data_IF_294683233500
#
_entry.id   IF_294683233500
#
_cell.length_a   1.000
_cell.length_b   1.000
_cell.length_c   1.000
_cell.angle_alpha   90.00
_cell.angle_beta   90.00
_cell.angle_gamma   90.00
#
_symmetry.space_group_name_H-M   'P 1'
#
loop_
_entity.id
_entity.type
_entity.pdbx_description
1 polymer ?
#
# COMPACT_ATOMS: atom_id res chain seq x y z
N UNK A 1 0.79 -2.55 -9.03
CA UNK A 1 0.69 -1.19 -8.55
C UNK A 1 1.91 -0.95 -7.41
N UNK A 2 2.32 0.09 -7.38
CA UNK A 2 2.66 1.17 -6.53
C UNK A 2 2.85 1.92 -5.55
N UNK A 3 2.79 2.56 -4.17
CA UNK A 3 2.67 3.82 -3.46
C UNK A 3 3.24 3.45 -2.19
N UNK A 4 3.40 4.43 -1.45
CA UNK A 4 3.78 4.36 0.00
C UNK A 4 2.56 3.84 0.93
N UNK A 5 2.89 3.05 1.73
CA UNK A 5 2.21 2.11 2.70
C UNK A 5 2.52 2.22 4.06
N UNK A 6 1.18 2.38 4.95
CA UNK A 6 1.76 1.94 6.28
C UNK A 6 1.68 0.60 5.99
N UNK A 7 2.86 0.14 6.92
CA UNK A 7 3.03 -1.30 7.03
C UNK A 7 2.80 -1.85 8.74
N UNK A 8 2.21 -2.89 9.30
CA UNK A 8 2.87 -3.01 10.75
C UNK A 8 3.91 -3.40 11.47
N UNK A 9 3.98 -2.86 12.30
CA UNK A 9 5.54 -2.91 12.54
C UNK A 9 6.01 -4.11 13.25
N UNK A 10 5.17 -5.04 13.42
CA UNK A 10 5.16 -6.46 13.45
C UNK A 10 5.51 -7.68 12.06
N UNK A 11 5.27 -6.48 10.80
CA UNK A 11 4.97 -7.35 9.79
C UNK A 11 6.56 -7.72 9.07
N UNK A 12 6.94 -8.64 8.49
CA UNK A 12 8.17 -9.03 8.23
C UNK A 12 9.07 -8.29 7.47
N UNK A 13 8.28 -6.91 6.58
CA UNK A 13 8.72 -6.23 5.54
C UNK A 13 8.94 -4.71 6.06
N UNK A 14 8.18 -4.64 7.46
CA UNK A 14 9.02 -3.56 8.56
C UNK A 14 10.33 -3.46 9.13
N UNK A 15 10.81 -4.69 8.84
CA UNK A 15 12.26 -4.48 9.08
C UNK A 15 13.42 -4.41 8.28
N UNK A 16 12.67 -4.34 7.29
CA UNK A 16 13.65 -4.22 5.89
C UNK A 16 14.12 -2.71 6.03
N UNK A 17 15.25 -2.36 5.96
CA UNK A 17 16.21 -0.89 6.09
C UNK A 17 17.41 -0.41 4.94
N UNK A 18 17.78 0.41 5.22
CA UNK A 18 18.63 1.07 4.27
C UNK A 18 18.75 0.45 2.59
N UNK A 19 19.84 0.10 2.15
CA UNK A 19 19.51 -0.03 0.46
C UNK A 19 19.81 -1.87 0.31
N UNK A 20 19.12 -2.40 0.94
CA UNK A 20 18.24 -3.97 1.26
C UNK A 20 16.99 -4.06 0.41
N UNK A 21 16.59 -4.56 -0.22
CA UNK A 21 14.98 -5.09 -0.88
C UNK A 21 14.67 -6.54 -0.23
N UNK A 22 13.15 -6.50 -0.40
CA UNK A 22 12.41 -7.75 0.01
C UNK A 22 11.13 -7.94 -1.22
N UNK A 23 11.19 -8.97 -0.89
CA UNK A 23 9.78 -9.68 -1.71
C UNK A 23 9.41 -10.88 -0.98
N UNK A 24 7.93 -10.16 -0.50
CA UNK A 24 7.52 -10.90 0.31
C UNK A 24 6.01 -12.02 -0.85
N UNK A 25 5.87 -13.10 -0.62
CA UNK A 25 5.26 -14.02 -1.14
C UNK A 25 4.06 -14.77 -0.95
N UNK A 26 3.37 -15.05 -1.13
CA UNK A 26 2.33 -15.86 -0.50
C UNK A 26 1.71 -16.98 -1.34
N UNK A 27 1.91 -18.15 -1.28
CA UNK A 27 1.14 -18.92 -1.28
C UNK A 27 0.18 -20.32 -0.96
N UNK A 28 -0.93 -20.62 -1.28
CA UNK A 28 -1.54 -21.26 -1.36
C UNK A 28 -0.77 -22.58 -0.25
N UNK A 29 0.15 -23.37 -1.28
CA UNK A 29 0.59 -24.46 -0.58
C UNK A 29 2.21 -24.55 0.16
N UNK A 30 2.49 -23.16 -0.25
CA UNK A 30 4.08 -22.67 0.52
C UNK A 30 3.85 -21.86 1.70
N UNK A 31 2.74 -21.09 1.73
CA UNK A 31 2.73 -19.82 2.65
C UNK A 31 3.40 -19.01 2.52
N UNK A 32 3.77 -18.30 3.62
CA UNK A 32 4.18 -17.25 3.58
C UNK A 32 5.91 -17.35 2.98
N UNK A 33 6.86 -16.33 2.28
CA UNK A 33 8.01 -16.44 1.76
C UNK A 33 8.74 -15.36 1.63
N UNK A 34 9.97 -14.84 2.21
CA UNK A 34 10.56 -13.30 2.31
C UNK A 34 11.77 -13.99 1.27
N UNK A 35 11.94 -13.14 0.16
CA UNK A 35 13.30 -13.38 -0.05
C UNK A 35 13.81 -11.82 0.23
N UNK A 36 15.14 -11.66 1.35
CA UNK A 36 15.48 -10.57 1.56
C UNK A 36 17.09 -10.46 1.02
N UNK A 37 17.60 -9.33 0.40
CA UNK A 37 19.07 -9.12 -0.12
C UNK A 37 19.34 -8.13 -0.68
N UNK A 38 20.53 -7.52 -1.03
CA UNK A 38 20.59 -6.24 -1.20
C UNK A 38 20.10 -5.90 -2.62
N UNK A 39 19.61 -5.13 -3.24
CA UNK A 39 18.50 -5.19 -4.42
C UNK A 39 18.75 -3.77 -5.25
N UNK A 40 20.58 -3.47 -5.06
CA UNK A 40 20.94 -2.90 -6.00
C UNK A 40 22.40 -2.80 -5.30
N UNK A 41 23.47 -2.60 -6.54
CA UNK A 41 25.22 -2.36 -6.36
C UNK A 41 25.59 -2.90 -7.27
N UNK A 42 26.63 -2.60 -7.82
CA UNK A 42 27.54 -3.42 -9.35
C UNK A 42 28.12 -4.74 -8.75
N UNK A 43 28.51 -5.60 -7.50
CA UNK A 43 28.48 -6.88 -7.40
C UNK A 43 27.38 -7.44 -6.87
N UNK A 44 26.04 -7.22 -6.19
CA UNK A 44 25.04 -7.97 -6.36
C UNK A 44 24.18 -8.09 -7.64
N UNK A 45 24.24 -7.12 -8.33
CA UNK A 45 23.77 -7.01 -9.84
C UNK A 45 24.89 -8.10 -10.83
N UNK A 46 25.78 -8.06 -10.67
CA UNK A 46 26.81 -8.61 -11.55
C UNK A 46 26.63 -10.38 -11.11
N UNK A 47 25.99 -10.68 -9.96
CA UNK A 47 26.04 -11.89 -9.27
C UNK A 47 25.00 -12.57 -10.35
N UNK A 48 23.98 -11.78 -10.39
CA UNK A 48 22.74 -12.37 -10.83
C UNK A 48 22.84 -12.47 -12.55
N UNK A 49 23.66 -11.81 -13.15
CA UNK A 49 23.94 -11.58 -14.33
C UNK A 49 24.56 -12.65 -14.88
N UNK A 50 25.94 -12.81 -13.73
CA UNK A 50 26.93 -14.24 -14.06
C UNK A 50 25.77 -15.89 -13.55
N UNK A 51 24.49 -15.58 -12.88
CA UNK A 51 23.70 -17.01 -12.79
C UNK A 51 22.89 -17.14 -13.77
N UNK A 52 22.26 -15.93 -14.54
CA UNK A 52 21.89 -16.49 -16.02
C UNK A 52 22.48 -16.93 -17.29
N UNK A 53 23.91 -16.44 -17.05
CA UNK A 53 25.12 -16.31 -18.38
C UNK A 53 25.35 -17.97 -17.69
N UNK A 54 25.71 -18.50 -16.62
CA UNK A 54 25.61 -19.73 -16.36
C UNK A 54 24.77 -20.86 -16.58
N UNK A 55 23.00 -20.51 -16.58
CA UNK A 55 22.22 -21.09 -16.72
C UNK A 55 22.24 -21.66 -18.53
N UNK A 56 22.01 -20.38 -19.13
CA UNK A 56 22.34 -20.16 -20.49
C UNK A 56 22.92 -20.96 -21.11
N UNK A 57 24.85 -20.66 -20.59
CA UNK A 57 25.53 -22.12 -21.21
C UNK A 57 25.59 -23.64 -21.26
N UNK A 58 24.93 -23.95 -19.44
CA UNK A 58 24.21 -25.24 -19.29
C UNK A 58 23.09 -25.61 -20.66
N UNK A 59 22.18 -24.45 -20.41
CA UNK A 59 21.19 -24.93 -22.03
C UNK A 59 21.56 -25.10 -22.68
N UNK A 60 22.17 -24.20 -23.55
CA UNK A 60 23.20 -24.79 -24.70
C UNK A 60 23.71 -25.63 -25.04
N UNK A 61 24.19 -26.35 -23.92
CA UNK A 61 24.98 -27.35 -23.54
C UNK A 61 24.73 -29.09 -23.89
N UNK A 62 22.84 -28.62 -23.23
CA UNK A 62 22.30 -29.35 -23.74
C UNK A 62 21.39 -29.62 -24.79
N UNK A 63 21.32 -28.60 -25.30
CA UNK A 63 20.50 -28.01 -26.90
C UNK A 63 19.17 -27.92 -26.04
N UNK A 64 18.79 -27.51 -25.12
CA UNK A 64 17.40 -27.04 -24.72
C UNK A 64 17.28 -25.92 -24.35
N UNK A 65 16.42 -25.32 -24.08
CA UNK A 65 16.11 -23.96 -23.28
C UNK A 65 14.84 -23.99 -22.09
N UNK A 66 15.38 -23.15 -21.00
CA UNK A 66 14.03 -23.23 -20.00
C UNK A 66 12.73 -23.11 -20.24
N UNK A 67 12.06 -24.44 -19.95
CA UNK A 67 10.40 -23.77 -20.44
C UNK A 67 9.69 -23.36 -19.20
N UNK A 68 9.55 -21.81 -19.78
CA UNK A 68 8.74 -21.45 -19.29
C UNK A 68 7.00 -21.36 -19.58
N UNK A 69 6.66 -22.16 -19.31
CA UNK A 69 5.35 -23.17 -18.90
C UNK A 69 4.56 -21.74 -19.56
N UNK A 70 3.11 -22.09 -20.09
CA UNK A 70 2.08 -20.81 -20.80
C UNK A 70 1.58 -20.46 -19.47
N UNK A 71 1.86 -19.73 -19.24
CA UNK A 71 0.49 -18.61 -17.84
C UNK A 71 -0.11 -18.18 -18.83
N UNK A 72 -1.65 -18.06 -18.34
CA UNK A 72 -2.51 -17.64 -18.75
C UNK A 72 -2.44 -16.05 -18.57
N UNK A 73 -3.14 -15.28 -19.35
CA UNK A 73 -2.94 -13.94 -19.58
C UNK A 73 -3.41 -13.19 -18.02
N UNK A 74 -2.53 -12.59 -17.69
CA UNK A 74 -3.32 -12.30 -16.39
C UNK A 74 -4.78 -10.77 -16.67
N UNK A 75 -5.42 -10.63 -16.41
CA UNK A 75 -6.53 -9.11 -16.36
C UNK A 75 -5.89 -8.31 -15.21
N UNK A 76 -5.74 -7.07 -15.68
CA UNK A 76 -4.89 -5.95 -15.64
C UNK A 76 -6.30 -5.53 -14.54
N UNK A 77 -6.82 -5.29 -13.58
CA UNK A 77 -7.52 -4.63 -12.33
C UNK A 77 -7.04 -2.80 -12.66
N UNK A 78 -8.07 -1.92 -12.95
CA UNK A 78 -7.87 -0.49 -12.63
C UNK A 78 -8.04 -0.39 -11.46
N UNK A 79 -7.36 0.73 -11.16
CA UNK A 79 -6.83 1.42 -9.40
C UNK A 79 -7.72 1.70 -8.67
N UNK A 80 -9.06 1.95 -9.35
CA UNK A 80 -10.54 2.65 -9.19
C UNK A 80 -10.78 1.31 -7.97
N UNK A 81 -11.21 0.13 -8.51
CA UNK A 81 -11.27 -1.18 -8.23
C UNK A 81 -10.76 -2.14 -7.49
N UNK A 82 -9.30 -1.46 -7.21
CA UNK A 82 -8.43 -1.90 -5.73
C UNK A 82 -9.05 -1.49 -4.44
N UNK A 83 -9.29 -2.42 -3.74
CA UNK A 83 -9.73 -2.63 -2.15
C UNK A 83 -8.07 -2.50 -1.35
N UNK A 84 -8.22 -1.48 -0.24
CA UNK A 84 -7.46 -1.29 0.72
C UNK A 84 -7.89 -0.46 1.80
N UNK A 85 -6.93 -0.58 3.37
CA UNK A 85 -7.91 0.15 3.86
C UNK A 85 -6.74 1.54 3.93
N UNK A 86 -6.88 2.60 4.49
CA UNK A 86 -6.28 3.91 4.76
C UNK A 86 -6.01 4.39 5.50
N UNK A 87 -5.62 5.14 6.20
CA UNK A 87 -4.84 6.14 6.88
C UNK A 87 -5.03 8.06 6.33
N UNK A 88 -5.96 8.31 7.51
CA UNK A 88 -5.91 9.62 6.54
C UNK A 88 -5.79 10.85 7.62
N UNK A 89 -5.05 11.58 7.56
CA UNK A 89 -4.58 13.32 8.45
C UNK A 89 -5.45 14.54 7.65
N UNK A 90 -6.21 14.75 8.86
CA UNK A 90 -7.03 15.73 8.61
C UNK A 90 -6.86 17.09 9.35
N UNK A 91 -6.21 18.08 9.17
CA UNK A 91 -6.75 19.37 9.79
C UNK A 91 -8.01 20.28 9.71
N UNK A 92 -8.82 20.40 10.68
CA UNK A 92 -9.90 20.82 10.80
C UNK A 92 -10.12 22.41 11.89
N UNK A 93 -11.33 22.89 11.32
CA UNK A 93 -11.55 23.93 12.85
C UNK A 93 -12.00 23.10 13.95
N UNK A 94 -11.38 23.68 15.19
CA UNK A 94 -12.21 23.11 16.58
C UNK A 94 -13.24 23.36 17.22
N UNK A 95 -14.69 23.12 16.40
CA UNK A 95 -15.77 23.04 16.57
C UNK A 95 -16.34 21.92 17.07
N UNK A 96 -17.53 22.05 17.43
CA UNK A 96 -18.50 21.16 17.72
C UNK A 96 -19.30 20.58 16.43
N UNK A 97 -19.51 19.32 15.91
CA UNK A 97 -20.18 18.71 15.09
C UNK A 97 -19.00 18.64 13.85
N UNK A 98 -18.11 19.52 13.96
CA UNK A 98 -16.85 18.51 12.85
C UNK A 98 -16.79 17.08 12.78
N UNK A 99 -16.83 16.69 13.68
CA UNK A 99 -16.39 15.37 13.65
C UNK A 99 -17.70 14.60 12.65
N UNK A 100 -19.03 15.32 13.09
CA UNK A 100 -20.02 14.60 12.33
C UNK A 100 -20.15 15.08 11.08
N UNK A 101 -19.53 16.02 10.75
CA UNK A 101 -19.61 16.81 9.05
C UNK A 101 -19.07 15.66 8.50
N UNK A 102 -17.57 15.40 9.07
CA UNK A 102 -16.51 14.46 8.36
C UNK A 102 -16.75 13.24 8.62
N UNK A 103 -17.63 12.57 9.45
CA UNK A 103 -17.92 10.89 9.53
C UNK A 103 -19.18 10.96 8.95
N UNK A 104 -19.97 11.73 8.27
CA UNK A 104 -20.99 11.39 7.82
C UNK A 104 -20.79 11.67 5.90
N UNK A 105 -19.47 12.51 5.69
CA UNK A 105 -18.80 12.05 3.83
C UNK A 105 -18.50 10.46 3.91
N UNK A 106 -17.77 10.12 5.03
CA UNK A 106 -17.37 8.79 4.54
C UNK A 106 -18.16 7.51 4.47
N UNK A 107 -19.14 8.10 5.33
CA UNK A 107 -21.05 7.04 5.16
C UNK A 107 -21.47 7.05 4.03
N UNK A 108 -21.66 8.40 3.53
CA UNK A 108 -22.21 8.96 2.05
C UNK A 108 -21.28 7.48 0.99
N UNK A 109 -20.04 8.05 1.40
CA UNK A 109 -19.50 7.26 0.15
C UNK A 109 -19.11 5.40 0.63
N UNK A 110 -19.90 5.35 1.53
CA UNK A 110 -19.65 3.77 2.16
C UNK A 110 -18.37 3.17 2.49
N UNK A 111 -17.66 4.15 2.94
CA UNK A 111 -16.34 3.62 3.74
C UNK A 111 -16.77 3.62 5.09
N UNK A 112 -16.26 2.93 5.84
CA UNK A 112 -16.30 2.26 7.01
C UNK A 112 -15.24 2.67 7.85
N UNK A 113 -14.89 3.22 9.17
CA UNK A 113 -13.81 4.08 9.82
C UNK A 113 -13.72 2.60 11.00
N UNK A 114 -12.52 2.36 10.91
CA UNK A 114 -12.39 1.50 12.26
C UNK A 114 -11.32 2.13 13.30
N UNK A 115 -11.23 2.88 13.26
CA UNK A 115 -10.69 4.19 14.07
C UNK A 115 -10.67 5.32 14.24
N UNK A 116 -10.75 6.02 14.70
CA UNK A 116 -10.50 7.61 14.86
C UNK A 116 -9.60 8.27 16.38
N UNK A 117 -9.16 9.24 16.36
CA UNK A 117 -8.04 9.97 16.75
C UNK A 117 -8.51 11.30 16.42
N UNK A 118 -8.80 12.10 17.36
CA UNK A 118 -8.62 13.48 17.64
C UNK A 118 -7.61 14.12 18.33
N UNK A 119 -7.24 15.31 18.41
CA UNK A 119 -6.05 16.07 19.20
C UNK A 119 -6.73 17.65 19.14
N UNK A 120 -6.67 18.00 19.73
CA UNK A 120 -6.72 19.41 19.78
C UNK A 120 -5.48 20.58 19.93
N UNK A 121 -5.63 21.68 19.02
CA UNK A 121 -4.13 22.04 18.72
C UNK A 121 -5.11 23.65 18.62
N UNK A 122 -5.56 23.53 19.67
CA UNK A 122 -6.22 25.61 20.43
C UNK A 122 -7.35 25.75 19.18
N UNK A 123 -7.31 26.47 18.24
CA UNK A 123 -8.16 26.74 17.42
C UNK A 123 -8.51 25.87 16.37
N UNK A 124 -7.82 24.93 16.02
CA UNK A 124 -8.01 23.97 15.13
C UNK A 124 -7.61 22.22 16.00
N UNK A 125 -8.39 21.26 15.47
CA UNK A 125 -8.23 20.01 15.34
C UNK A 125 -7.80 19.42 14.42
N UNK A 126 -6.38 17.81 14.66
CA UNK A 126 -6.13 17.33 14.12
C UNK A 126 -7.02 15.78 14.03
N UNK A 127 -7.77 15.62 12.82
CA UNK A 127 -8.65 14.15 12.83
C UNK A 127 -7.79 13.33 12.26
N UNK A 128 -7.57 11.61 12.81
CA UNK A 128 -6.49 11.13 12.31
C UNK A 128 -7.91 9.76 11.80
N UNK A 129 -7.87 8.79 10.98
CA UNK A 129 -8.66 8.01 10.69
C UNK A 129 -8.34 6.80 9.85
N UNK A 130 -8.02 5.76 10.56
CA UNK A 130 -8.03 4.50 9.96
C UNK A 130 -9.11 3.58 9.42
N UNK A 131 -9.90 3.53 8.07
CA UNK A 131 -10.38 2.72 7.44
C UNK A 131 -10.91 1.39 7.61
N UNK A 132 -11.59 1.06 7.20
CA UNK A 132 -11.74 -0.69 7.11
C UNK A 132 -11.30 -0.68 5.65
N UNK A 133 -11.33 -1.83 4.90
CA UNK A 133 -11.07 -2.15 3.74
C UNK A 133 -12.21 -1.31 2.81
N UNK A 134 -11.85 -1.01 1.90
CA UNK A 134 -12.52 0.32 0.93
C UNK A 134 -11.79 0.16 -0.30
N UNK A 135 -12.98 0.31 -1.58
CA UNK A 135 -12.83 0.47 -2.55
C UNK A 135 -11.99 2.32 -3.05
N UNK A 136 -10.88 1.71 -3.89
CA UNK A 136 -10.03 3.13 -4.37
C UNK A 136 -11.19 4.29 -4.66
N UNK A 137 -12.40 3.86 -5.33
CA UNK A 137 -12.92 4.96 -6.11
C UNK A 137 -13.72 5.67 -5.08
N UNK A 138 -14.18 4.99 -3.93
CA UNK A 138 -15.35 5.72 -2.86
C UNK A 138 -14.08 6.38 -1.79
N UNK A 139 -12.82 6.11 -1.82
CA UNK A 139 -11.93 6.94 -0.79
C UNK A 139 -11.67 7.79 -1.73
N UNK A 140 -11.31 7.68 -2.78
CA UNK A 140 -11.26 8.90 -4.04
C UNK A 140 -12.42 9.82 -3.89
N UNK A 141 -14.00 9.70 -3.80
CA UNK A 141 -14.96 10.64 -3.60
C UNK A 141 -14.96 10.79 -2.10
N UNK A 142 -14.62 10.41 -1.24
CA UNK A 142 -14.91 10.77 0.19
C UNK A 142 -13.70 11.94 -0.03
N UNK A 143 -12.48 11.87 -0.36
CA UNK A 143 -11.61 12.57 0.05
C UNK A 143 -11.42 14.10 -0.94
N UNK A 144 -12.39 13.72 -2.16
CA UNK A 144 -13.14 14.82 -3.18
C UNK A 144 -14.34 15.57 -2.09
N UNK A 145 -14.57 14.96 -1.58
CA UNK A 145 -15.77 15.57 -0.97
C UNK A 145 -15.10 16.38 0.32
N UNK A 146 -14.15 15.65 1.17
CA UNK A 146 -13.96 16.20 2.50
C UNK A 146 -12.97 17.37 1.78
N UNK A 147 -12.29 17.58 0.93
CA UNK A 147 -11.81 18.79 0.45
C UNK A 147 -13.18 20.36 0.09
N UNK A 148 -13.77 20.01 0.26
CA UNK A 148 -15.29 20.57 -0.33
C UNK A 148 -15.49 21.30 0.95
N UNK A 149 -15.20 20.52 2.24
CA UNK A 149 -15.74 21.19 3.64
C UNK A 149 -15.31 22.36 4.17
N UNK A 150 -16.35 23.57 4.39
CA UNK A 150 -16.00 24.35 4.68
C UNK A 150 -14.75 24.30 6.20
N UNK A 151 -15.16 23.34 7.02
CA UNK A 151 -15.03 23.35 8.15
C UNK A 151 -13.68 22.36 8.38
N UNK A 152 -13.47 21.52 7.08
CA UNK A 152 -11.63 21.18 6.33
C UNK A 152 -10.84 21.90 6.37
N UNK A 153 -10.02 22.21 6.80
CA UNK A 153 -8.78 23.51 6.24
C UNK A 153 -7.84 22.49 5.50
N UNK A 154 -7.44 21.17 5.55
CA UNK A 154 -6.63 20.49 4.79
C UNK A 154 -6.82 19.04 5.14
N UNK A 155 -6.72 18.58 4.15
CA UNK A 155 -6.33 16.84 3.59
C UNK A 155 -4.71 17.23 4.03
N UNK A 156 -3.93 16.55 4.95
CA UNK A 156 -2.38 16.25 5.13
C UNK A 156 -1.75 15.49 4.73
N UNK A 157 -2.59 14.01 5.19
CA UNK A 157 -1.94 12.89 4.39
C UNK A 157 -2.90 11.99 4.34
N UNK A 158 -2.47 11.54 3.16
CA UNK A 158 -3.25 9.68 3.23
C UNK A 158 -2.50 8.70 2.46
N UNK A 159 -2.62 7.94 3.63
CA UNK A 159 -1.61 6.30 3.24
C UNK A 159 -2.49 5.13 3.12
N UNK A 160 -1.82 4.40 2.27
CA UNK A 160 -2.65 3.04 2.77
C UNK A 160 -2.04 2.35 3.84
N UNK A 161 -2.89 1.64 3.97
CA UNK A 161 -2.59 0.44 4.93
C UNK A 161 -2.17 -1.18 4.24
N UNK A 162 -0.95 -1.37 4.58
CA UNK A 162 -1.42 -2.75 4.21
C UNK A 162 -1.84 -3.84 5.26
N UNK A 163 -3.07 -4.19 5.10
CA UNK A 163 -3.50 -5.50 6.03
C UNK A 163 -2.79 -6.66 6.62
N UNK A 164 -2.06 -7.06 7.75
CA UNK A 164 -1.50 -8.19 7.69
C UNK A 164 -2.76 -9.38 7.59
#
# INVERSE_FOLDING_TARGET
>A
RVHPAMVPADHPLASVRGSFNAVFVEGEAVGELMLYGRGAGGRPTASAVLGDVVDAAGNLRRGTHAPLGLLPRAVIRPIDEMRSEYYLHLEVVDRPGVLHTVSGVFAEHGVSIRSMEQEGLGDEARLIFITHDAAESAVQATLAALRGLEVVDRVTSVLRVVSG
#
